data_IF_350829746337
#
_entry.id   IF_350829746337
#
_cell.length_a   1.000
_cell.length_b   1.000
_cell.length_c   1.000
_cell.angle_alpha   90.00
_cell.angle_beta   90.00
_cell.angle_gamma   90.00
#
_symmetry.space_group_name_H-M   'P 1'
#
loop_
_entity.id
_entity.type
_entity.pdbx_description
1 polymer ?
#
# COMPACT_ATOMS: atom_id res chain seq x y z
N UNK A 1 27.73 12.56 20.04
CA UNK A 1 26.83 13.17 19.28
C UNK A 1 26.03 12.41 18.87
N UNK A 2 26.78 11.82 17.84
CA UNK A 2 26.11 10.68 16.43
C UNK A 2 25.26 9.55 16.98
N UNK A 3 25.38 9.12 18.28
CA UNK A 3 25.26 7.77 18.16
C UNK A 3 23.53 8.27 19.53
N UNK A 4 23.89 9.47 19.89
CA UNK A 4 22.13 9.73 20.23
C UNK A 4 21.17 10.14 19.22
N UNK A 5 21.78 10.73 17.72
CA UNK A 5 20.55 10.60 16.86
C UNK A 5 19.89 9.35 16.11
N UNK A 6 21.10 8.56 16.04
CA UNK A 6 20.39 7.37 15.70
C UNK A 6 19.47 6.75 16.26
N UNK A 7 19.29 6.79 17.32
CA UNK A 7 18.52 6.23 18.52
C UNK A 7 17.02 6.64 18.73
N UNK A 8 17.65 8.35 18.26
CA UNK A 8 16.12 9.18 18.10
C UNK A 8 14.90 8.88 17.19
N UNK A 9 15.95 8.10 15.86
CA UNK A 9 15.50 7.89 14.44
C UNK A 9 14.58 6.54 14.72
N UNK A 10 15.33 5.86 15.66
CA UNK A 10 14.88 4.26 15.78
C UNK A 10 13.61 4.51 16.40
N UNK A 11 13.76 5.66 17.46
CA UNK A 11 12.60 5.67 18.42
C UNK A 11 10.99 6.38 17.97
N UNK A 12 11.41 7.36 17.02
CA UNK A 12 10.65 8.07 15.94
C UNK A 12 9.88 6.84 15.49
N UNK A 13 9.79 6.06 14.45
CA UNK A 13 9.68 4.73 13.61
C UNK A 13 8.60 3.74 14.75
N UNK A 14 9.13 3.74 15.95
CA UNK A 14 8.13 2.77 17.01
C UNK A 14 7.05 3.58 17.73
N UNK A 15 7.41 5.22 17.73
CA UNK A 15 5.94 6.13 18.26
C UNK A 15 5.08 6.11 16.91
N UNK A 16 5.34 6.19 15.77
CA UNK A 16 4.92 5.97 14.43
C UNK A 16 3.94 4.82 14.82
N UNK A 17 4.70 3.69 14.90
CA UNK A 17 4.04 2.54 14.34
C UNK A 17 3.07 2.44 15.40
N UNK A 18 3.60 2.30 16.87
CA UNK A 18 2.60 2.37 18.22
C UNK A 18 1.80 3.26 18.37
N UNK A 19 1.69 4.46 18.11
CA UNK A 19 0.84 5.77 17.87
C UNK A 19 -0.13 5.68 16.84
N UNK A 20 -0.42 5.18 16.07
CA UNK A 20 -1.57 4.49 15.39
C UNK A 20 -2.40 3.22 15.30
N UNK A 21 -3.99 3.77 15.36
CA UNK A 21 -5.38 2.95 15.52
C UNK A 21 -5.07 1.79 14.76
N UNK A 22 -4.83 1.95 13.91
CA UNK A 22 -4.12 0.82 12.50
C UNK A 22 -3.66 -0.65 13.25
N UNK A 23 -2.61 -0.36 13.71
CA UNK A 23 -1.75 -1.39 14.63
C UNK A 23 -2.83 -2.47 15.02
N UNK A 24 -3.07 -1.34 16.39
CA UNK A 24 -3.61 -1.79 17.12
C UNK A 24 -4.80 -2.63 16.99
N UNK A 25 -6.00 -2.47 15.60
CA UNK A 25 -6.58 -3.41 15.05
C UNK A 25 -6.38 -4.54 14.19
N UNK A 26 -5.34 -4.32 13.80
CA UNK A 26 -4.21 -5.64 13.14
C UNK A 26 -4.08 -6.73 14.31
N UNK A 27 -3.29 -6.48 15.64
CA UNK A 27 -3.04 -6.76 16.75
C UNK A 27 -4.40 -7.46 17.37
N UNK A 28 -5.58 -6.78 17.19
CA UNK A 28 -6.77 -7.86 17.65
C UNK A 28 -7.15 -8.65 16.66
N UNK A 29 -7.06 -8.38 15.71
CA UNK A 29 -7.81 -9.61 14.97
C UNK A 29 -6.41 -10.53 14.41
N UNK A 30 -4.82 -10.41 14.25
CA UNK A 30 -4.02 -11.33 14.14
C UNK A 30 -3.04 -10.55 14.26
N UNK A 31 -2.72 -11.08 15.77
CA UNK A 31 -1.29 -10.95 16.26
C UNK A 31 -0.17 -10.93 15.22
N UNK A 32 0.05 -12.20 14.79
CA UNK A 32 1.03 -12.74 14.06
C UNK A 32 1.57 -11.41 12.96
N UNK A 33 0.58 -11.31 12.18
CA UNK A 33 0.50 -10.54 10.83
C UNK A 33 0.92 -8.76 11.33
N UNK A 34 0.32 -8.38 12.88
CA UNK A 34 0.65 -7.31 13.61
C UNK A 34 2.13 -7.77 13.64
N UNK A 35 3.17 -8.38 14.43
CA UNK A 35 4.49 -8.67 14.79
C UNK A 35 5.64 -8.28 13.55
N UNK A 36 4.55 -9.34 12.47
CA UNK A 36 5.53 -9.29 11.82
C UNK A 36 5.38 -7.83 10.85
N UNK A 37 4.37 -6.93 10.65
CA UNK A 37 4.57 -5.43 10.25
C UNK A 37 5.46 -4.91 10.64
N UNK A 38 5.04 -4.34 12.10
CA UNK A 38 6.13 -3.99 13.08
C UNK A 38 7.74 -4.29 12.76
N UNK A 39 8.29 -5.68 12.42
CA UNK A 39 9.34 -5.86 12.24
C UNK A 39 9.52 -5.22 11.03
N UNK A 40 8.51 -5.75 9.78
CA UNK A 40 9.34 -5.28 8.54
C UNK A 40 9.26 -3.53 8.33
N UNK A 41 8.56 -3.15 9.24
CA UNK A 41 8.59 -1.44 9.06
C UNK A 41 9.89 -1.35 9.89
N UNK A 42 10.36 -1.64 10.65
CA UNK A 42 11.95 -1.43 11.15
C UNK A 42 12.75 -1.85 10.43
N UNK A 43 12.95 -3.04 9.59
CA UNK A 43 13.38 -3.41 8.92
C UNK A 43 13.98 -2.06 7.87
N UNK A 44 12.48 -2.18 7.10
CA UNK A 44 12.49 -1.51 6.17
C UNK A 44 13.10 0.18 6.27
N UNK A 45 12.60 0.93 7.66
CA UNK A 45 13.49 1.55 7.53
C UNK A 45 14.58 1.74 8.29
N UNK A 46 15.45 1.11 8.87
CA UNK A 46 17.05 0.13 9.02
C UNK A 46 17.50 0.42 7.73
N UNK A 47 17.14 -0.60 6.59
CA UNK A 47 17.99 -0.47 5.55
C UNK A 47 18.16 0.64 4.38
N UNK A 48 16.84 2.06 5.00
CA UNK A 48 17.10 2.96 4.43
C UNK A 48 17.96 4.04 4.87
N UNK A 49 18.39 3.66 6.51
CA UNK A 49 18.84 4.71 7.14
C UNK A 49 20.31 3.95 7.14
N UNK A 50 20.34 2.84 7.69
CA UNK A 50 21.82 1.96 7.56
C UNK A 50 22.70 1.98 6.10
N UNK A 51 24.08 1.71 6.02
CA UNK A 51 24.43 1.02 4.90
C UNK A 51 23.63 -0.19 4.53
N UNK A 52 23.52 0.02 3.13
CA UNK A 52 22.91 -1.26 2.66
C UNK A 52 23.46 -2.67 2.77
N UNK A 53 22.36 -3.74 3.49
CA UNK A 53 22.96 -4.95 3.19
C UNK A 53 22.22 -6.03 2.99
N UNK A 54 23.17 -6.82 2.06
CA UNK A 54 22.11 -7.84 1.62
C UNK A 54 21.26 -8.75 2.30
N UNK A 55 21.95 -9.49 3.09
CA UNK A 55 21.12 -10.23 4.69
C UNK A 55 20.23 -9.75 4.49
N UNK A 56 19.70 -8.16 5.41
CA UNK A 56 18.64 -7.76 6.02
C UNK A 56 17.40 -7.35 4.83
N UNK A 57 18.15 -7.37 3.44
CA UNK A 57 17.41 -7.39 2.08
C UNK A 57 16.65 -8.94 1.79
N UNK A 58 17.35 -9.62 1.92
CA UNK A 58 16.60 -11.05 2.19
C UNK A 58 15.49 -11.69 3.55
N UNK A 59 15.93 -10.89 4.71
CA UNK A 59 15.15 -11.17 5.70
C UNK A 59 13.88 -10.30 4.98
N UNK A 60 13.91 -9.30 4.80
CA UNK A 60 12.54 -8.36 4.40
C UNK A 60 11.93 -8.52 3.59
N UNK A 61 12.32 -9.53 2.20
CA UNK A 61 11.82 -9.92 1.28
C UNK A 61 10.94 -11.39 1.76
N UNK A 62 11.54 -12.22 2.53
CA UNK A 62 11.33 -13.36 3.28
C UNK A 62 9.54 -12.51 4.15
N UNK A 63 9.77 -11.81 4.93
CA UNK A 63 8.91 -10.84 5.83
C UNK A 63 7.90 -10.90 5.17
N UNK A 64 7.89 -10.05 4.01
CA UNK A 64 6.95 -9.47 3.18
C UNK A 64 6.10 -10.76 2.19
N UNK A 65 7.33 -11.59 1.71
CA UNK A 65 6.41 -12.54 1.20
C UNK A 65 5.11 -13.40 2.53
N UNK A 66 5.66 -13.48 3.68
CA UNK A 66 4.96 -14.69 4.39
C UNK A 66 4.24 -13.36 4.58
N UNK A 67 3.98 -12.17 5.12
CA UNK A 67 2.90 -11.41 5.04
C UNK A 67 1.78 -11.41 3.98
N UNK A 68 2.50 -11.41 2.64
CA UNK A 68 1.54 -11.60 1.56
C UNK A 68 0.54 -13.03 1.22
N UNK A 69 1.79 -13.65 1.77
CA UNK A 69 0.52 -15.04 2.01
C UNK A 69 -0.56 -15.72 2.92
N UNK A 70 -0.06 -14.66 4.13
CA UNK A 70 -0.87 -14.75 5.19
C UNK A 70 -2.05 -14.06 4.91
N UNK A 71 -2.21 -12.74 4.30
CA UNK A 71 -3.14 -11.98 3.91
C UNK A 71 -4.02 -12.66 2.95
N UNK A 72 -3.40 -12.80 1.35
CA UNK A 72 -4.14 -13.55 0.68
C UNK A 72 -4.59 -15.00 1.18
N UNK A 73 -4.05 -15.64 1.78
CA UNK A 73 -4.79 -17.12 2.39
C UNK A 73 -6.45 -16.58 2.84
N UNK A 74 -6.81 -15.54 3.61
CA UNK A 74 -7.99 -14.95 4.00
C UNK A 74 -8.67 -13.88 3.34
N UNK A 75 -8.07 -13.01 2.89
CA UNK A 75 -8.40 -11.81 2.05
C UNK A 75 -8.35 -11.87 0.08
N UNK A 76 -8.17 -12.86 -0.13
CA UNK A 76 -8.55 -13.00 -1.87
C UNK A 76 -9.89 -13.01 -2.14
N UNK A 77 -9.66 -11.99 -3.24
CA UNK A 77 -10.63 -11.80 -3.81
C UNK A 77 -11.06 -12.86 -5.48
N UNK A 78 -11.33 -13.87 -5.40
CA UNK A 78 -11.98 -15.13 -6.05
C UNK A 78 -13.08 -14.47 -7.07
N UNK A 79 -13.84 -13.33 -6.61
CA UNK A 79 -14.51 -12.53 -7.89
C UNK A 79 -14.21 -11.97 -9.18
N UNK A 80 -12.64 -11.76 -8.38
CA UNK A 80 -11.83 -10.76 -9.55
C UNK A 80 -11.90 -11.63 -10.71
N UNK A 81 -11.98 -13.40 -10.89
CA UNK A 81 -12.14 -14.23 -12.31
C UNK A 81 -13.31 -15.22 -11.86
N UNK A 82 -14.24 -14.13 -11.65
CA UNK A 82 -15.64 -14.91 -11.10
C UNK A 82 -16.28 -14.01 -12.46
N UNK A 83 -16.91 -14.11 -13.58
CA UNK A 83 -17.11 -13.38 -14.31
C UNK A 83 -18.98 -13.22 -14.03
N UNK A 84 -20.06 -12.50 -13.31
CA UNK A 84 -21.49 -12.02 -13.63
C UNK A 84 -21.98 -12.25 -15.14
N UNK A 85 -23.59 -11.99 -14.84
CA UNK A 85 -23.90 -12.28 -15.78
C UNK A 85 -24.29 -10.60 -16.63
N UNK A 86 -24.07 -9.82 -15.31
CA UNK A 86 -24.32 -8.54 -15.13
C UNK A 86 -22.89 -7.50 -16.30
N UNK A 87 -21.77 -8.38 -15.40
CA UNK A 87 -20.44 -8.08 -16.03
C UNK A 87 -20.32 -8.29 -17.01
N UNK A 88 -21.09 -9.02 -17.75
CA UNK A 88 -20.73 -9.74 -19.26
C UNK A 88 -21.88 -8.69 -20.25
N UNK A 89 -22.74 -8.28 -19.32
CA UNK A 89 -24.41 -7.09 -20.38
C UNK A 89 -23.03 -6.16 -20.23
N UNK A 90 -22.51 -5.18 -19.28
CA UNK A 90 -22.10 -4.54 -19.62
C UNK A 90 -20.74 -4.25 -20.51
N UNK A 91 -20.12 -5.32 -20.02
CA UNK A 91 -18.84 -5.82 -21.25
C UNK A 91 -19.40 -5.47 -22.42
N UNK A 92 -20.47 -6.42 -23.41
CA UNK A 92 -20.96 -6.46 -24.42
C UNK A 92 -21.49 -5.00 -24.79
N UNK A 93 -21.95 -4.57 -24.10
CA UNK A 93 -22.40 -2.96 -24.47
C UNK A 93 -21.30 -2.19 -24.76
N UNK A 94 -20.04 -2.24 -23.98
CA UNK A 94 -19.04 -1.56 -23.84
C UNK A 94 -18.03 -1.77 -25.37
N UNK A 95 -18.24 -3.31 -25.61
CA UNK A 95 -17.54 -3.74 -26.75
C UNK A 95 -18.65 -3.33 -28.44
N UNK A 96 -19.43 -3.24 -28.23
CA UNK A 96 -20.55 -3.16 -29.14
C UNK A 96 -20.06 -1.26 -30.20
N UNK A 97 -19.89 -0.88 -28.80
CA UNK A 97 -19.48 0.67 -28.83
C UNK A 97 -18.42 0.95 -28.92
N UNK A 98 -17.09 0.36 -28.82
CA UNK A 98 -15.68 0.50 -29.58
C UNK A 98 -15.45 -0.30 -30.67
N UNK A 99 -16.23 -1.32 -31.24
CA UNK A 99 -15.98 -2.02 -32.00
C UNK A 99 -16.57 -1.49 -33.51
N UNK A 100 -17.33 -0.39 -33.24
CA UNK A 100 -18.44 0.19 -34.08
C UNK A 100 -17.09 1.82 -34.27
N UNK A 101 -16.38 1.70 -33.31
CA UNK A 101 -15.36 3.19 -33.84
C UNK A 101 -13.78 2.75 -34.50
N UNK A 102 -13.59 1.44 -33.85
CA UNK A 102 -12.29 1.22 -33.86
C UNK A 102 -11.92 0.11 -35.50
N UNK A 103 -12.89 -0.38 -36.08
CA UNK A 103 -12.61 -1.10 -36.91
C UNK A 103 -11.95 -2.49 -36.82
N UNK A 104 -10.87 -3.12 -37.84
CA UNK A 104 -11.01 -4.70 -37.75
C UNK A 104 -9.85 -5.09 -36.79
N UNK A 105 -9.46 -4.23 -35.83
CA UNK A 105 -8.60 -4.52 -34.94
C UNK A 105 -9.28 -4.95 -33.99
N UNK A 106 -10.07 -4.46 -33.96
CA UNK A 106 -11.46 -5.30 -32.58
C UNK A 106 -12.00 -6.03 -32.69
N UNK A 107 -12.19 -6.71 -34.38
CA UNK A 107 -13.24 -7.69 -34.92
C UNK A 107 -12.45 -8.15 -35.08
N UNK A 108 -11.45 -8.91 -35.15
CA UNK A 108 -10.20 -9.89 -35.02
C UNK A 108 -10.40 -11.53 -33.76
N UNK A 109 -10.75 -12.44 -34.31
CA UNK A 109 -11.03 -13.41 -33.41
C UNK A 109 -10.19 -13.60 -31.86
N UNK A 110 -8.90 -13.03 -32.23
CA UNK A 110 -7.77 -13.21 -30.81
C UNK A 110 -8.35 -11.96 -30.11
N UNK A 111 -8.56 -10.36 -31.04
CA UNK A 111 -8.69 -9.45 -29.58
C UNK A 111 -10.16 -9.77 -28.95
N UNK A 112 -10.80 -10.35 -29.62
CA UNK A 112 -12.69 -10.54 -29.09
C UNK A 112 -12.29 -11.59 -28.13
N UNK A 113 -11.81 -12.69 -28.31
CA UNK A 113 -10.86 -13.68 -27.13
C UNK A 113 -10.33 -12.97 -25.81
N UNK A 114 -9.42 -12.38 -26.01
CA UNK A 114 -8.82 -11.47 -25.14
C UNK A 114 -9.86 -10.42 -24.21
N UNK A 115 -10.73 -9.76 -24.90
CA UNK A 115 -11.33 -8.88 -24.80
C UNK A 115 -12.06 -9.82 -24.07
N UNK A 116 -13.25 -10.44 -24.39
CA UNK A 116 -14.12 -11.94 -23.61
C UNK A 116 -13.10 -12.25 -22.18
N UNK A 117 -11.94 -12.74 -22.04
CA UNK A 117 -11.64 -13.37 -20.81
C UNK A 117 -10.54 -12.55 -20.30
N UNK A 118 -10.03 -11.60 -20.57
CA UNK A 118 -9.07 -11.20 -19.69
C UNK A 118 -9.44 -9.41 -19.10
N UNK A 119 -10.56 -8.91 -20.11
CA UNK A 119 -10.27 -7.08 -19.66
C UNK A 119 -11.60 -7.51 -18.44
N UNK A 120 -12.50 -8.44 -18.20
CA UNK A 120 -12.86 -8.06 -17.02
C UNK A 120 -11.85 -8.31 -15.46
N UNK A 121 -11.67 -9.19 -15.58
CA UNK A 121 -10.44 -9.74 -14.17
C UNK A 121 -9.15 -8.23 -14.57
N UNK A 122 -8.78 -7.45 -15.78
CA UNK A 122 -7.77 -6.70 -15.23
C UNK A 122 -8.81 -5.49 -15.37
N UNK A 123 -10.02 -4.98 -15.37
CA UNK A 123 -10.59 -4.44 -14.92
C UNK A 123 -10.73 -4.45 -13.40
N UNK A 124 -10.99 -5.15 -12.63
CA UNK A 124 -11.19 -5.79 -11.37
C UNK A 124 -10.12 -5.33 -10.83
N UNK A 125 -8.83 -6.06 -11.02
CA UNK A 125 -7.91 -5.73 -10.68
C UNK A 125 -7.32 -4.37 -10.75
N UNK A 126 -7.61 -3.81 -12.11
CA UNK A 126 -7.51 -2.25 -11.68
C UNK A 126 -8.35 -1.38 -10.99
N UNK A 127 -9.50 -1.74 -10.63
CA UNK A 127 -10.27 -0.89 -9.47
C UNK A 127 -9.54 -1.62 -8.46
N UNK A 128 -9.50 -2.71 -7.97
CA UNK A 128 -8.99 -2.84 -6.50
C UNK A 128 -7.49 -2.14 -6.59
N UNK A 129 -6.30 -2.38 -7.98
CA UNK A 129 -5.39 -1.19 -7.56
C UNK A 129 -5.62 0.05 -7.38
N UNK A 130 -5.88 0.86 -7.99
CA UNK A 130 -6.61 1.86 -7.51
C UNK A 130 -7.24 2.68 -6.26
N UNK A 131 -8.42 2.20 -5.50
CA UNK A 131 -8.47 1.48 -4.56
C UNK A 131 -7.48 1.65 -3.71
N UNK A 132 -6.87 0.67 -3.77
CA UNK A 132 -6.07 0.85 -2.51
C UNK A 132 -4.74 1.72 -2.69
N UNK A 133 -4.41 2.48 -3.60
CA UNK A 133 -3.53 3.01 -3.56
C UNK A 133 -4.01 4.49 -3.44
N UNK A 134 -5.45 4.72 -3.02
CA UNK A 134 -5.87 6.39 -2.92
C UNK A 134 -5.76 6.60 -1.57
N UNK A 135 -4.67 7.79 -1.40
CA UNK A 135 -4.24 8.28 -0.24
C UNK A 135 -5.59 8.61 0.76
N UNK A 136 -6.67 8.73 0.65
CA UNK A 136 -7.92 9.22 1.20
C UNK A 136 -8.17 7.82 2.34
N UNK A 137 -7.96 6.53 1.72
CA UNK A 137 -8.09 5.33 1.93
C UNK A 137 -7.44 5.18 3.48
N UNK A 138 -6.32 5.79 3.34
CA UNK A 138 -5.29 5.88 4.90
C UNK A 138 -5.80 6.83 5.41
N UNK A 139 -5.81 7.99 5.49
CA UNK A 139 -5.97 9.34 5.97
C UNK A 139 -7.22 9.98 6.13
N UNK A 140 -8.49 9.91 5.86
CA UNK A 140 -9.50 10.20 6.14
C UNK A 140 -10.85 9.24 5.57
N UNK A 141 -11.59 9.68 6.43
CA UNK A 141 -13.29 8.87 6.30
C UNK A 141 -13.51 8.63 4.71
N UNK A 142 -14.21 7.38 4.50
CA UNK A 142 -14.75 6.90 3.49
C UNK A 142 -16.18 8.15 3.37
N UNK A 143 -16.09 7.66 1.98
CA UNK A 143 -17.70 8.63 1.90
C UNK A 143 -19.00 8.58 2.69
N UNK A 144 -19.72 8.95 3.18
CA UNK A 144 -20.94 8.10 3.69
C UNK A 144 -21.75 6.92 3.09
N UNK A 145 -21.78 6.78 1.26
CA UNK A 145 -22.72 5.88 0.56
C UNK A 145 -21.60 4.90 0.46
N UNK A 146 -20.48 4.79 1.40
CA UNK A 146 -19.52 3.65 0.84
C UNK A 146 -19.33 2.87 2.20
N UNK A 147 -19.68 3.66 3.55
CA UNK A 147 -19.47 3.09 5.09
C UNK A 147 -20.61 1.73 4.98
N UNK A 148 -21.30 1.25 3.99
CA UNK A 148 -22.16 -0.07 4.28
C UNK A 148 -21.00 -1.54 4.30
N UNK A 149 -19.45 -1.36 3.92
CA UNK A 149 -18.38 -2.42 4.30
C UNK A 149 -17.86 -2.12 5.11
N UNK A 150 -17.25 -2.47 6.27
CA UNK A 150 -16.60 -2.33 7.58
C UNK A 150 -15.31 -1.56 7.38
N UNK A 151 -15.07 0.06 7.24
CA UNK A 151 -13.43 0.71 7.32
C UNK A 151 -12.27 0.19 8.36
N UNK A 152 -11.34 0.33 7.90
CA UNK A 152 -10.38 0.09 8.59
C UNK A 152 -9.76 0.98 9.53
N UNK A 153 -9.28 0.53 10.26
CA UNK A 153 -8.56 2.08 11.21
C UNK A 153 -7.46 2.93 10.14
N UNK A 154 -7.48 4.29 10.62
CA UNK A 154 -6.86 5.13 9.82
C UNK A 154 -5.89 5.59 10.57
N UNK A 155 -5.06 6.21 9.81
CA UNK A 155 -3.51 7.19 10.36
C UNK A 155 -4.64 8.33 10.86
N UNK A 156 -4.05 9.14 11.43
CA UNK A 156 -4.82 10.53 11.94
C UNK A 156 -4.20 11.41 10.84
N UNK A 157 -5.41 12.22 10.12
CA UNK A 157 -5.01 13.74 9.37
C UNK A 157 -3.99 14.45 9.46
N UNK A 158 -2.84 14.61 10.45
CA UNK A 158 -2.04 15.58 10.96
C UNK A 158 -1.15 14.67 10.25
N UNK A 159 -0.82 13.62 9.90
CA UNK A 159 0.14 12.65 9.32
C UNK A 159 0.31 12.75 8.17
N UNK A 160 -0.53 12.97 7.38
CA UNK A 160 -0.66 13.78 6.20
C UNK A 160 0.45 14.49 6.03
N UNK A 161 0.94 15.71 6.31
CA UNK A 161 1.88 16.69 5.86
C UNK A 161 3.37 15.91 6.06
N UNK A 162 3.31 15.16 6.98
CA UNK A 162 5.10 14.33 7.16
C UNK A 162 5.28 12.99 6.31
N UNK A 163 4.02 12.74 5.86
CA UNK A 163 4.21 11.90 4.90
C UNK A 163 4.44 12.59 3.35
N UNK A 164 3.78 13.24 3.36
CA UNK A 164 4.06 13.75 2.10
C UNK A 164 5.45 14.79 1.74
N UNK A 165 6.04 14.96 2.85
CA UNK A 165 7.46 15.48 2.74
C UNK A 165 7.96 14.50 3.04
N UNK A 166 7.71 13.22 3.52
CA UNK A 166 8.30 12.24 3.30
C UNK A 166 8.80 11.39 1.85
N UNK A 167 7.87 11.45 1.59
CA UNK A 167 7.88 11.02 -0.07
C UNK A 167 8.80 11.38 -0.69
N UNK A 168 9.45 12.93 -0.56
CA UNK A 168 10.05 13.55 -1.27
C UNK A 168 11.40 13.46 -0.82
N UNK A 169 11.72 12.93 0.81
CA UNK A 169 13.02 12.90 1.57
C UNK A 169 13.59 11.55 1.08
N UNK A 170 12.53 10.65 0.72
CA UNK A 170 13.62 9.63 0.53
C UNK A 170 13.19 8.70 -1.25
N UNK A 171 13.10 9.69 -2.10
CA UNK A 171 13.20 9.72 -3.28
C UNK A 171 14.59 9.09 -4.06
N UNK A 172 15.53 9.60 -3.67
CA UNK A 172 17.24 8.71 -3.25
C UNK A 172 17.20 7.46 -2.99
N UNK A 173 16.06 6.84 -2.70
CA UNK A 173 16.30 5.23 -2.49
C UNK A 173 14.70 4.64 -3.19
N UNK A 174 14.67 5.36 -4.50
CA UNK A 174 13.55 4.66 -5.43
C UNK A 174 13.53 3.38 -5.48
N UNK A 175 14.62 2.70 -5.63
CA UNK A 175 14.93 1.65 -6.17
C UNK A 175 13.73 0.44 -5.21
N UNK A 176 14.71 0.80 -3.73
CA UNK A 176 14.14 -0.06 -2.75
C UNK A 176 12.69 -0.05 -2.62
N UNK A 177 12.46 1.46 -2.45
CA UNK A 177 10.96 1.80 -2.20
C UNK A 177 10.11 1.66 -2.73
N UNK A 178 10.65 1.86 -4.58
CA UNK A 178 9.82 1.56 -5.73
C UNK A 178 9.34 0.46 -5.25
N UNK A 179 10.22 -0.38 -5.43
CA UNK A 179 9.84 -1.58 -5.51
C UNK A 179 9.31 -2.52 -4.48
N UNK A 180 9.63 -1.92 -3.02
CA UNK A 180 8.76 -2.18 -1.87
C UNK A 180 6.95 -1.78 -2.28
N UNK A 181 6.51 -0.56 -2.47
CA UNK A 181 5.51 -0.30 -3.04
C UNK A 181 4.71 -1.03 -3.78
N UNK A 182 5.59 -1.35 -5.43
CA UNK A 182 4.84 -1.85 -6.61
C UNK A 182 4.43 -2.94 -5.87
N UNK A 183 5.48 -4.22 -5.12
CA UNK A 183 5.16 -5.39 -4.56
C UNK A 183 3.78 -5.29 -4.24
N UNK A 184 3.63 -4.27 -3.49
CA UNK A 184 2.76 -3.85 -2.12
C UNK A 184 1.16 -4.18 -3.02
N UNK A 185 1.24 -2.82 -3.92
CA UNK A 185 0.11 -2.26 -4.80
C UNK A 185 0.24 -4.10 -5.57
N UNK A 186 0.90 -4.71 -6.00
CA UNK A 186 0.37 -5.99 -7.11
C UNK A 186 0.19 -7.27 -5.86
N UNK A 187 0.46 -6.98 -4.73
CA UNK A 187 -0.12 -8.00 -3.80
C UNK A 187 -1.55 -7.53 -3.45
N UNK A 188 -2.00 -6.55 -3.14
CA UNK A 188 -3.08 -5.44 -2.25
C UNK A 188 -4.30 -6.12 -3.33
N UNK A 189 -3.96 -5.73 -4.66
CA UNK A 189 -5.03 -5.98 -6.35
C UNK A 189 -5.61 -6.82 -6.02
N UNK A 190 -5.05 -8.26 -5.48
CA UNK A 190 -5.21 -9.43 -5.28
C UNK A 190 -6.84 -9.36 -4.10
N UNK A 191 -6.35 -8.44 -3.24
CA UNK A 191 -7.72 -8.46 -1.82
C UNK A 191 -8.80 -7.96 -2.31
N UNK A 192 -9.89 -8.36 -1.58
CA UNK A 192 -11.17 -8.32 -1.26
C UNK A 192 -11.46 -6.82 -0.45
N UNK A 193 -12.35 -6.06 -1.36
CA UNK A 193 -12.40 -4.57 -1.09
C UNK A 193 -12.64 -4.67 0.59
N UNK A 194 -13.42 -5.52 1.09
CA UNK A 194 -14.47 -5.62 1.95
C UNK A 194 -13.32 -6.43 3.43
N UNK A 195 -11.85 -6.81 3.12
CA UNK A 195 -10.95 -7.24 3.82
C UNK A 195 -10.76 -6.30 4.79
N UNK A 196 -11.23 -6.87 6.32
CA UNK A 196 -11.54 -6.12 7.55
C UNK A 196 -9.74 -5.44 7.93
N UNK A 197 -8.73 -6.18 7.68
CA UNK A 197 -7.35 -5.22 7.64
C UNK A 197 -7.41 -4.62 6.66
N UNK A 198 -7.85 -4.10 5.83
CA UNK A 198 -7.68 -3.36 4.74
C UNK A 198 -5.99 -3.62 3.39
N UNK A 199 -5.71 -2.84 3.17
CA UNK A 199 -4.49 -3.14 2.33
C UNK A 199 -3.09 -3.08 3.19
N UNK A 200 -2.79 -4.29 4.20
CA UNK A 200 -1.86 -4.13 5.67
C UNK A 200 -0.73 -4.33 4.58
N UNK A 201 0.05 -3.99 3.64
CA UNK A 201 1.10 -4.59 3.17
C UNK A 201 1.54 -2.58 2.22
N UNK A 202 0.50 -1.60 2.68
CA UNK A 202 1.16 -0.50 2.37
C UNK A 202 1.50 0.27 3.81
N UNK A 203 1.32 -0.63 5.41
CA UNK A 203 1.72 -0.11 6.30
C UNK A 203 2.72 0.02 6.62
N UNK A 204 3.75 -0.58 6.67
CA UNK A 204 5.26 -0.46 6.73
C UNK A 204 5.87 0.62 5.45
N UNK A 205 5.33 0.83 4.47
CA UNK A 205 5.88 2.27 3.95
C UNK A 205 5.41 3.60 4.12
N UNK A 206 4.30 3.25 4.41
CA UNK A 206 3.24 4.36 5.23
C UNK A 206 4.05 4.95 6.70
N UNK A 207 4.23 4.26 7.30
CA UNK A 207 5.29 4.46 8.63
C UNK A 207 6.88 4.86 8.58
N UNK A 208 7.45 4.52 7.34
CA UNK A 208 8.60 5.01 6.48
C UNK A 208 8.66 6.08 6.22
N UNK A 209 7.61 6.64 5.20
CA UNK A 209 7.04 7.76 4.91
C UNK A 209 7.31 8.95 6.15
N UNK A 210 6.06 8.66 7.17
CA UNK A 210 5.85 9.82 8.35
C UNK A 210 7.21 9.90 8.80
N UNK A 211 7.77 8.92 8.88
CA UNK A 211 9.06 8.81 9.67
C UNK A 211 10.70 9.34 9.46
N UNK A 212 10.47 9.55 7.54
CA UNK A 212 11.51 10.43 7.36
C UNK A 212 10.88 11.82 6.86
N UNK A 213 9.49 11.81 6.93
CA UNK A 213 8.54 13.05 6.79
C UNK A 213 9.01 13.86 8.05
N UNK A 214 9.15 13.49 9.22
CA UNK A 214 9.28 14.31 10.89
C UNK A 214 10.66 14.59 11.22
N UNK A 215 11.97 12.92 10.37
CA UNK A 215 13.34 13.25 10.42
C UNK A 215 13.34 15.27 9.74
N UNK A 216 12.97 14.71 8.47
CA UNK A 216 13.73 15.72 7.76
C UNK A 216 13.11 17.65 8.03
N UNK A 217 11.24 17.64 8.96
CA UNK A 217 10.93 18.69 9.21
C UNK A 217 11.57 19.32 11.06
N UNK A 218 12.04 18.12 11.77
CA UNK A 218 12.91 18.67 12.39
C UNK A 218 14.51 19.17 12.04
N UNK A 219 14.84 18.34 11.22
CA UNK A 219 16.51 19.14 10.61
C UNK A 219 16.02 20.72 10.42
N UNK A 220 15.48 20.65 9.66
CA UNK A 220 14.33 21.80 8.77
C UNK A 220 14.66 23.07 9.83
N UNK A 221 14.15 22.99 11.26
CA UNK A 221 13.81 23.77 12.21
C UNK A 221 14.92 23.50 12.71
N UNK A 222 15.65 23.48 13.07
CA UNK A 222 17.16 22.77 13.92
C UNK A 222 18.01 23.62 13.03
N UNK A 223 18.07 23.60 11.85
CA UNK A 223 19.10 24.68 11.14
C UNK A 223 18.39 25.92 10.70
N UNK A 224 17.59 26.56 11.14
CA UNK A 224 16.80 28.20 11.09
C UNK A 224 16.82 28.64 12.74
N UNK A 225 17.12 27.62 14.01
CA UNK A 225 17.16 28.32 14.89
C UNK A 225 18.61 29.10 15.16
N UNK A 226 18.84 30.12 15.27
CA UNK A 226 20.39 30.56 15.88
C UNK A 226 21.32 29.75 16.79
N UNK A 227 22.22 29.23 16.57
CA UNK A 227 22.85 28.99 17.75
C UNK A 227 23.25 29.95 18.70
N UNK A 228 22.01 29.91 19.88
CA UNK A 228 22.31 30.58 20.82
C UNK A 228 23.51 30.07 22.17
#
# INVERSE_FOLDING_TARGET
MLFSKIQTHYLLILAITFGNFWIWRIFKDNLVVGILLVILSFLLFKQLVDKFQIHRLLILIFIFLLISFLTLRVGFDANIFITSPQDLSQLNRRHGFYADELGLLFTNRFSQKAYKYLSLPILKLEKNLFSNLDINLYFFASHPRERGTGEFEKYSWLLLFPFILGFFSILKYYKVVGTYLSSAALISMLLNPAYSLGPVLFFPFINVLIAFGLISFLNIFKNKMPKS
#
